data_IF_410429193297
#
_entry.id   IF_410429193297
#
_cell.length_a   1.000
_cell.length_b   1.000
_cell.length_c   1.000
_cell.angle_alpha   90.00
_cell.angle_beta   90.00
_cell.angle_gamma   90.00
#
_symmetry.space_group_name_H-M   'P 1'
#
loop_
_entity.id
_entity.type
_entity.pdbx_description
1 polymer ?
#
# COMPACT_ATOMS: atom_id res chain seq x y z
N UNK A 1 5.47 12.30 -24.78
CA UNK A 1 6.49 11.47 -23.68
C UNK A 1 5.78 10.16 -23.52
N UNK A 2 4.33 10.17 -23.44
CA UNK A 2 3.21 8.90 -22.76
C UNK A 2 3.40 7.92 -24.40
N UNK A 3 3.58 7.65 -25.44
CA UNK A 3 4.07 6.56 -26.35
C UNK A 3 5.67 5.71 -26.08
N UNK A 4 6.43 6.49 -25.68
CA UNK A 4 7.75 5.32 -24.92
C UNK A 4 7.30 4.50 -24.76
N UNK A 5 6.88 4.67 -23.45
CA UNK A 5 6.85 4.10 -22.13
C UNK A 5 6.02 2.89 -22.33
N UNK A 6 4.95 3.08 -23.33
CA UNK A 6 3.79 1.67 -23.50
C UNK A 6 4.79 0.35 -24.84
N UNK A 7 5.21 1.60 -25.31
CA UNK A 7 6.20 0.29 -26.33
C UNK A 7 7.21 -0.44 -25.51
N UNK A 8 8.04 0.05 -24.55
CA UNK A 8 8.39 -0.90 -23.65
C UNK A 8 7.96 -1.49 -22.62
N UNK A 9 7.38 -1.52 -21.84
CA UNK A 9 6.09 -2.21 -20.95
C UNK A 9 5.47 -3.67 -21.99
N UNK A 10 5.00 -3.44 -23.10
CA UNK A 10 4.47 -4.34 -23.78
C UNK A 10 5.88 -5.11 -24.26
N UNK A 11 6.70 -4.77 -24.64
CA UNK A 11 7.97 -5.57 -24.97
C UNK A 11 8.48 -6.39 -23.80
N UNK A 12 8.46 -5.68 -22.45
CA UNK A 12 8.78 -6.31 -21.51
C UNK A 12 7.76 -7.88 -21.15
N UNK A 13 6.66 -7.56 -21.06
CA UNK A 13 5.52 -8.60 -21.03
C UNK A 13 5.64 -9.47 -22.06
N UNK A 14 5.85 -9.32 -23.41
CA UNK A 14 6.06 -10.20 -24.54
C UNK A 14 7.17 -11.40 -24.44
N UNK A 15 8.35 -10.31 -23.67
CA UNK A 15 9.70 -11.46 -23.19
C UNK A 15 9.21 -12.13 -22.05
N UNK A 16 9.00 -11.48 -20.84
CA UNK A 16 8.19 -12.08 -19.72
C UNK A 16 7.28 -13.51 -20.04
N UNK A 17 6.16 -13.21 -21.06
CA UNK A 17 5.49 -14.62 -21.20
C UNK A 17 6.57 -15.89 -22.38
N UNK A 18 7.32 -15.17 -22.76
CA UNK A 18 8.40 -15.61 -24.13
C UNK A 18 9.29 -16.54 -23.16
N UNK A 19 9.52 -16.56 -21.31
CA UNK A 19 10.22 -17.49 -20.49
C UNK A 19 11.63 -17.03 -20.66
N UNK A 20 11.81 -15.38 -21.18
CA UNK A 20 13.34 -15.20 -21.47
C UNK A 20 13.76 -14.78 -19.76
N UNK A 21 14.75 -15.81 -19.44
CA UNK A 21 15.14 -15.39 -18.22
C UNK A 21 16.06 -14.02 -17.48
N UNK A 22 15.95 -12.71 -19.26
CA UNK A 22 16.49 -11.75 -18.74
C UNK A 22 15.43 -10.59 -18.22
N UNK A 23 14.03 -10.68 -18.91
CA UNK A 23 13.42 -10.28 -18.70
C UNK A 23 12.81 -10.30 -17.12
N UNK A 24 13.19 -10.80 -16.03
CA UNK A 24 12.49 -10.94 -14.50
C UNK A 24 13.24 -9.49 -14.14
N UNK A 25 14.77 -9.96 -14.85
CA UNK A 25 15.85 -9.11 -14.24
C UNK A 25 15.88 -7.46 -14.29
N UNK A 26 15.33 -7.47 -15.51
CA UNK A 26 14.46 -5.94 -16.18
C UNK A 26 12.96 -5.66 -15.51
N UNK A 27 12.44 -6.73 -15.31
CA UNK A 27 11.22 -5.94 -14.27
C UNK A 27 11.50 -5.86 -13.37
N UNK A 28 12.60 -6.58 -12.35
CA UNK A 28 13.02 -6.55 -11.10
C UNK A 28 13.34 -4.81 -11.15
N UNK A 29 14.85 -4.43 -12.11
CA UNK A 29 15.25 -3.17 -12.17
C UNK A 29 14.59 -2.02 -12.07
N UNK A 30 13.15 -2.38 -12.96
CA UNK A 30 12.20 -1.52 -13.46
C UNK A 30 11.32 -1.09 -11.77
N UNK A 31 11.09 -2.13 -11.62
CA UNK A 31 9.87 -2.11 -10.77
C UNK A 31 9.89 -2.19 -9.26
N UNK A 32 11.34 -2.47 -9.15
CA UNK A 32 11.49 -3.18 -6.99
C UNK A 32 11.24 -2.65 -6.36
N UNK A 33 11.77 -0.73 -6.54
CA UNK A 33 11.85 -0.04 -5.99
C UNK A 33 10.27 0.60 -5.86
N UNK A 34 9.85 0.57 -6.47
CA UNK A 34 8.15 1.21 -6.96
C UNK A 34 7.25 0.24 -6.05
N UNK A 35 7.10 -0.99 -6.21
CA UNK A 35 6.85 -2.62 -5.00
C UNK A 35 7.06 -2.22 -3.68
N UNK A 36 8.35 -2.13 -3.53
CA UNK A 36 8.77 -2.24 -2.40
C UNK A 36 8.28 -1.00 -1.35
N UNK A 37 8.32 -0.06 -2.28
CA UNK A 37 7.27 1.28 -1.75
C UNK A 37 5.83 0.96 -1.84
N UNK A 38 5.26 0.39 -2.08
CA UNK A 38 3.55 -0.04 -1.89
C UNK A 38 3.93 -0.70 -0.83
N UNK A 39 4.74 -2.07 -0.54
CA UNK A 39 4.67 -2.76 0.46
C UNK A 39 4.68 -1.99 1.82
N UNK A 40 5.83 -1.04 1.46
CA UNK A 40 6.71 -0.56 2.58
C UNK A 40 5.29 0.48 3.83
N UNK A 41 3.89 0.52 2.69
CA UNK A 41 2.81 1.07 3.56
C UNK A 41 1.99 0.18 4.60
N UNK A 42 2.38 -0.83 4.13
CA UNK A 42 1.48 -1.95 4.95
C UNK A 42 2.41 -2.54 5.60
N UNK A 43 3.71 -2.94 6.01
CA UNK A 43 4.66 -3.17 6.53
C UNK A 43 5.75 -2.32 6.89
N UNK A 44 5.59 -2.59 8.34
CA UNK A 44 6.60 -1.10 8.77
C UNK A 44 7.60 -2.04 9.71
N UNK A 45 8.31 -3.21 9.84
CA UNK A 45 9.45 -4.36 10.00
C UNK A 45 10.20 -4.50 8.78
N UNK A 46 11.16 -4.06 8.43
CA UNK A 46 12.26 -4.08 7.12
C UNK A 46 12.50 -5.45 6.86
N UNK A 47 12.79 -6.42 7.94
CA UNK A 47 12.57 -7.66 7.43
C UNK A 47 11.89 -8.63 7.18
N UNK A 48 10.16 -7.98 7.50
CA UNK A 48 8.96 -8.77 7.10
C UNK A 48 8.66 -8.32 5.98
N UNK A 49 9.31 -7.29 5.64
CA UNK A 49 8.90 -5.98 4.37
C UNK A 49 9.43 -7.17 3.21
N UNK A 50 11.29 -7.75 3.51
CA UNK A 50 12.07 -7.99 2.34
C UNK A 50 11.19 -9.78 2.20
N UNK A 51 10.91 -10.33 3.12
CA UNK A 51 10.35 -11.54 3.27
C UNK A 51 9.00 -11.53 2.11
N UNK A 52 8.04 -10.56 2.47
CA UNK A 52 7.06 -10.73 1.81
C UNK A 52 7.04 -9.87 0.39
N UNK A 53 8.27 -9.12 0.08
CA UNK A 53 8.62 -9.01 -1.17
C UNK A 53 9.16 -10.04 -1.95
N UNK A 54 9.81 -11.21 -1.63
CA UNK A 54 10.22 -11.65 -1.95
C UNK A 54 9.19 -13.28 -2.21
N UNK A 55 8.14 -13.02 -1.28
CA UNK A 55 7.03 -13.73 -1.80
C UNK A 55 6.02 -13.29 -3.34
N UNK A 56 6.22 -12.17 -3.35
CA UNK A 56 5.54 -11.06 -3.89
C UNK A 56 6.10 -11.46 -5.53
N UNK A 57 7.57 -11.75 -5.39
CA UNK A 57 8.25 -11.92 -6.96
C UNK A 57 8.41 -13.08 -7.17
N UNK A 58 8.60 -14.33 -6.18
CA UNK A 58 7.84 -15.33 -6.54
C UNK A 58 6.08 -15.57 -6.99
N UNK A 59 5.42 -15.00 -6.70
CA UNK A 59 4.24 -14.55 -7.17
C UNK A 59 4.23 -14.34 -8.65
N UNK A 60 4.38 -13.06 -8.76
CA UNK A 60 4.69 -12.57 -9.75
C UNK A 60 5.58 -13.39 -11.37
N UNK A 61 6.47 -14.22 -10.75
CA UNK A 61 7.01 -15.35 -11.52
C UNK A 61 6.05 -16.30 -12.38
N UNK A 62 5.35 -16.95 -11.20
CA UNK A 62 4.52 -18.04 -11.02
C UNK A 62 3.20 -17.70 -11.87
N UNK A 63 2.31 -16.48 -11.68
CA UNK A 63 1.43 -16.13 -12.42
C UNK A 63 1.61 -14.75 -13.62
N UNK A 64 2.84 -14.51 -14.10
CA UNK A 64 3.06 -13.84 -15.45
C UNK A 64 2.47 -14.47 -16.94
N UNK A 65 2.33 -15.44 -16.53
CA UNK A 65 2.10 -16.14 -17.82
C UNK A 65 0.36 -16.09 -18.22
N UNK A 66 -0.19 -15.30 -17.40
CA UNK A 66 -2.03 -15.18 -16.84
C UNK A 66 -2.25 -14.14 -17.09
N UNK A 67 -1.16 -12.72 -17.35
CA UNK A 67 -1.37 -11.63 -16.94
C UNK A 67 -1.65 -10.67 -18.72
N UNK A 68 -2.68 -10.35 -18.81
CA UNK A 68 -3.23 -9.82 -20.37
C UNK A 68 -2.36 -8.36 -20.21
N UNK A 69 -1.75 -8.18 -21.28
CA UNK A 69 -1.34 -6.78 -21.18
C UNK A 69 -2.42 -6.28 -21.57
N UNK A 70 -2.82 -4.71 -20.84
CA UNK A 70 -3.76 -3.62 -21.07
C UNK A 70 -3.66 -2.09 -21.47
N UNK A 71 -2.01 -2.00 -21.53
CA UNK A 71 -1.66 -0.87 -22.04
C UNK A 71 -0.66 -0.69 -21.31
N UNK A 72 -0.06 1.03 -21.16
CA UNK A 72 0.69 1.61 -20.19
C UNK A 72 0.65 1.29 -18.81
N UNK A 73 1.01 0.99 -18.37
CA UNK A 73 0.91 0.79 -16.79
C UNK A 73 -0.09 -0.08 -16.04
N UNK A 74 -0.50 -1.31 -16.96
CA UNK A 74 -1.39 -2.28 -16.61
C UNK A 74 -0.52 -3.37 -15.77
N UNK A 75 1.04 -3.38 -16.69
CA UNK A 75 2.11 -4.11 -15.56
C UNK A 75 2.27 -3.54 -14.17
N UNK A 76 2.55 -2.41 -14.12
CA UNK A 76 2.56 -1.83 -12.54
C UNK A 76 1.42 -1.81 -12.07
N UNK A 77 0.13 -1.32 -12.32
CA UNK A 77 -1.32 -1.95 -11.66
C UNK A 77 -1.33 -3.42 -11.22
N UNK A 78 -0.85 -4.51 -11.92
CA UNK A 78 -1.12 -5.60 -11.92
C UNK A 78 -0.15 -6.36 -10.68
N UNK A 79 1.08 -5.51 -10.84
CA UNK A 79 2.34 -6.01 -9.51
C UNK A 79 1.80 -5.22 -8.28
N UNK A 80 1.29 -4.12 -8.03
CA UNK A 80 0.82 -3.13 -6.85
C UNK A 80 -0.43 -3.99 -6.46
N UNK A 81 -1.18 -4.92 -7.38
CA UNK A 81 -2.26 -5.27 -6.53
C UNK A 81 -1.66 -6.77 -6.10
N UNK A 82 -0.66 -7.71 -6.35
CA UNK A 82 -0.35 -8.55 -5.97
C UNK A 82 1.07 -7.87 -4.78
N UNK A 83 1.17 -7.12 -4.72
CA UNK A 83 1.95 -6.58 -3.04
C UNK A 83 0.82 -6.47 -2.32
N UNK A 84 0.28 -5.82 -2.29
CA UNK A 84 -1.00 -5.51 -1.51
C UNK A 84 -1.40 -6.95 -1.13
N UNK A 85 -1.85 -7.43 -1.64
CA UNK A 85 -2.83 -8.61 -1.48
C UNK A 85 -1.54 -9.68 -0.76
N UNK A 86 -0.37 -9.95 -0.88
CA UNK A 86 0.54 -10.28 -0.17
C UNK A 86 0.91 -9.93 0.96
N UNK A 87 1.00 -8.35 1.26
CA UNK A 87 1.08 -7.82 2.76
C UNK A 87 -0.55 -8.24 3.19
N UNK A 88 -1.99 -8.02 3.01
CA UNK A 88 -2.77 -8.32 3.43
C UNK A 88 -2.64 -9.87 4.18
N UNK A 89 -2.29 -10.73 3.40
CA UNK A 89 -1.91 -11.91 3.68
C UNK A 89 -0.75 -12.24 5.07
N UNK A 90 -0.07 -11.50 4.89
CA UNK A 90 0.99 -11.29 5.71
C UNK A 90 0.56 -10.79 7.19
N UNK A 91 -0.31 -9.46 7.06
CA UNK A 91 -0.63 -8.93 8.22
C UNK A 91 -2.08 -10.08 8.99
N UNK A 92 -2.93 -10.57 8.08
CA UNK A 92 -3.48 -11.83 8.26
C UNK A 92 -3.13 -12.64 9.37
N UNK A 93 -2.06 -13.17 8.77
CA UNK A 93 -1.05 -14.02 9.60
C UNK A 93 -0.50 -13.89 10.71
N UNK A 94 -0.02 -13.14 11.16
CA UNK A 94 0.85 -12.25 12.14
C UNK A 94 -0.09 -11.37 13.14
N UNK A 95 -1.71 -11.48 12.48
CA UNK A 95 -2.63 -11.10 13.72
C UNK A 95 -3.73 -12.24 14.15
N UNK A 96 -3.44 -13.77 13.36
CA UNK A 96 -3.91 -14.89 14.16
C UNK A 96 -2.85 -15.08 14.90
N UNK A 97 -1.33 -15.30 14.59
CA UNK A 97 -0.37 -15.66 15.70
C UNK A 97 -0.08 -14.69 16.38
N UNK A 98 -0.90 -13.77 17.05
CA UNK A 98 -0.52 -12.79 18.31
C UNK A 98 -1.65 -12.45 18.92
N UNK A 99 -3.28 -13.39 18.57
CA UNK A 99 -4.53 -13.45 19.26
C UNK A 99 -4.73 -11.86 19.79
N UNK A 100 -4.11 -10.78 18.85
CA UNK A 100 -4.57 -9.90 19.37
C UNK A 100 -6.22 -9.39 18.42
N UNK A 101 -7.25 -8.87 19.37
CA UNK A 101 -7.96 -8.46 18.72
C UNK A 101 -7.85 -6.86 18.15
N UNK A 102 -8.16 -6.84 17.11
CA UNK A 102 -8.24 -5.29 16.22
C UNK A 102 -9.50 -4.62 17.15
N UNK A 103 -10.08 -4.87 17.36
CA UNK A 103 -11.27 -4.36 18.15
C UNK A 103 -11.26 -4.03 19.08
N UNK A 104 -10.44 -2.83 19.84
CA UNK A 104 -10.39 -2.40 20.48
C UNK A 104 -11.11 -0.72 20.04
N UNK A 105 -12.54 -0.39 20.67
CA UNK A 105 -13.13 0.76 20.79
C UNK A 105 -12.52 1.31 21.17
N UNK A 106 -11.72 2.12 20.96
CA UNK A 106 -11.05 3.84 21.41
C UNK A 106 -12.84 4.48 21.55
N UNK A 107 -12.59 5.71 22.16
CA UNK A 107 -13.32 6.50 22.08
C UNK A 107 -13.82 7.11 20.88
N UNK A 108 -14.84 7.71 20.48
CA UNK A 108 -15.15 8.76 19.52
C UNK A 108 -14.34 10.08 19.92
N UNK A 109 -13.55 10.21 19.07
CA UNK A 109 -13.00 11.87 18.95
C UNK A 109 -13.44 12.71 18.55
N UNK A 110 -13.47 13.95 18.40
CA UNK A 110 -14.20 15.00 17.79
C UNK A 110 -13.95 15.15 16.84
N UNK A 111 -14.37 15.62 15.43
CA UNK A 111 -14.10 15.47 14.05
C UNK A 111 -12.58 16.63 14.28
N UNK A 112 -11.68 16.55 13.92
CA UNK A 112 -10.39 17.79 13.46
C UNK A 112 -10.78 18.28 11.97
N UNK A 113 -10.47 19.44 11.80
CA UNK A 113 -10.52 20.13 10.59
C UNK A 113 -9.17 19.67 10.03
N UNK A 114 -9.63 19.55 8.43
CA UNK A 114 -8.33 19.23 7.44
C UNK A 114 -7.23 19.91 7.62
N UNK A 115 -6.13 19.63 8.24
CA UNK A 115 -5.09 20.73 8.58
C UNK A 115 -3.65 21.40 6.95
N UNK A 116 -3.91 22.48 6.68
CA UNK A 116 -3.00 22.31 5.25
C UNK A 116 -1.75 21.86 5.19
N UNK A 117 -1.78 21.13 4.33
CA UNK A 117 -0.57 19.93 3.94
C UNK A 117 0.19 20.56 2.44
N UNK A 118 0.42 21.73 2.32
CA UNK A 118 0.97 22.07 0.86
C UNK A 118 2.20 22.23 1.01
N UNK A 119 3.03 22.54 2.32
CA UNK A 119 4.66 22.74 2.24
C UNK A 119 5.15 21.67 3.50
N UNK A 120 4.33 20.35 3.55
CA UNK A 120 4.85 19.15 4.16
C UNK A 120 5.52 18.62 2.93
N UNK A 121 6.65 18.16 3.27
CA UNK A 121 7.31 17.08 2.09
C UNK A 121 6.60 15.94 2.22
N UNK A 122 6.66 14.83 0.63
CA UNK A 122 5.71 13.82 0.98
C UNK A 122 6.00 12.46 1.59
N UNK A 123 7.53 12.67 1.81
CA UNK A 123 8.51 11.43 2.86
C UNK A 123 8.05 11.55 4.20
N UNK A 124 7.60 12.95 4.63
CA UNK A 124 6.75 13.34 5.95
C UNK A 124 5.88 12.71 6.28
N UNK A 125 5.08 13.39 5.10
CA UNK A 125 3.33 12.80 4.89
C UNK A 125 3.52 11.08 5.30
N UNK A 126 4.34 10.45 4.51
CA UNK A 126 4.29 8.58 4.21
C UNK A 126 5.14 8.21 5.59
N UNK A 127 5.53 8.75 6.30
CA UNK A 127 6.32 8.59 7.49
C UNK A 127 5.33 8.72 9.08
N UNK A 128 4.38 9.79 8.58
CA UNK A 128 2.72 9.88 9.56
C UNK A 128 2.26 8.67 9.42
N UNK A 129 1.83 8.53 7.91
CA UNK A 129 1.06 7.22 7.66
C UNK A 129 1.71 5.78 8.45
N UNK A 130 3.04 5.39 8.19
CA UNK A 130 3.28 4.43 8.85
C UNK A 130 3.90 4.26 10.01
N UNK A 131 3.55 5.58 10.80
CA UNK A 131 3.12 5.42 12.44
C UNK A 131 1.53 5.58 13.12
N UNK A 132 0.69 5.24 12.01
CA UNK A 132 -0.55 4.64 12.04
C UNK A 132 -0.58 3.34 13.10
N UNK A 133 -1.51 3.02 13.94
CA UNK A 133 -1.93 1.55 13.92
C UNK A 133 -1.82 0.83 12.69
N UNK A 134 -1.70 -0.32 13.22
CA UNK A 134 -1.61 -1.43 11.78
C UNK A 134 -2.95 -1.28 11.07
N UNK A 135 -3.85 -1.66 12.19
CA UNK A 135 -5.43 -1.37 11.19
C UNK A 135 -5.88 -0.26 10.76
N UNK A 136 -5.87 0.92 11.23
CA UNK A 136 -6.51 2.37 10.63
C UNK A 136 -5.50 2.67 9.53
N UNK A 137 -4.12 2.39 9.81
CA UNK A 137 -3.19 2.33 8.83
C UNK A 137 -3.59 1.87 7.51
N UNK A 138 -3.85 0.37 7.68
CA UNK A 138 -4.42 -0.67 6.34
C UNK A 138 -5.44 0.22 5.81
N UNK A 139 -6.29 0.36 6.82
CA UNK A 139 -8.17 0.77 6.11
C UNK A 139 -7.36 2.67 5.12
N UNK A 140 -6.37 2.80 6.21
CA UNK A 140 -6.43 4.22 5.28
C UNK A 140 -5.83 3.57 3.80
N UNK A 141 -4.92 2.75 3.52
CA UNK A 141 -4.60 2.84 2.57
C UNK A 141 -5.36 1.87 1.54
N UNK A 142 -5.85 1.31 1.92
CA UNK A 142 -6.95 0.73 0.93
C UNK A 142 -8.22 1.60 0.10
N UNK A 143 -8.04 2.52 1.29
CA UNK A 143 -9.26 3.44 0.79
C UNK A 143 -8.60 4.81 -0.22
N UNK A 144 -7.79 5.64 0.36
CA UNK A 144 -6.51 6.31 -0.27
C UNK A 144 -6.31 5.85 -1.50
N UNK A 145 -5.34 4.58 -1.59
CA UNK A 145 -4.44 4.59 -2.44
C UNK A 145 -4.74 3.63 -3.12
N UNK A 146 -5.50 2.56 -2.98
CA UNK A 146 -6.28 1.31 -3.89
C UNK A 146 -7.41 1.38 -3.86
N UNK A 147 -8.23 2.61 -3.90
CA UNK A 147 -10.03 3.33 -4.01
C UNK A 147 -10.34 2.24 -3.39
N UNK A 148 -10.23 1.67 -2.73
CA UNK A 148 -11.22 0.61 -2.28
C UNK A 148 -12.74 1.24 -1.56
N UNK A 149 -13.76 0.90 -1.84
CA UNK A 149 -15.09 1.44 -0.83
C UNK A 149 -14.95 0.40 0.58
N UNK A 150 -15.53 1.35 1.23
CA UNK A 150 -15.85 -0.02 2.78
C UNK A 150 -16.86 -1.23 2.79
N UNK A 151 -16.91 -1.29 1.95
CA UNK A 151 -17.67 -3.03 1.50
C UNK A 151 -16.48 -3.68 1.20
N UNK A 152 -15.41 -3.30 0.46
CA UNK A 152 -14.26 -4.06 -0.59
C UNK A 152 -13.58 -4.46 0.87
N UNK A 153 -13.17 -3.47 1.34
CA UNK A 153 -12.14 -3.40 2.83
C UNK A 153 -12.73 -4.35 3.71
N UNK A 154 -13.93 -4.20 4.14
CA UNK A 154 -14.59 -4.64 4.72
C UNK A 154 -14.51 -6.94 4.33
N UNK A 155 -14.88 -6.58 3.85
CA UNK A 155 -14.21 -8.18 2.73
C UNK A 155 -12.63 -8.63 2.49
N UNK A 156 -12.10 -7.94 2.13
CA UNK A 156 -10.46 -7.92 2.11
C UNK A 156 -10.05 -8.50 3.90
N UNK A 157 -10.72 -7.08 4.51
CA UNK A 157 -9.98 -7.66 6.14
C UNK A 157 -10.81 -8.54 7.02
N UNK A 158 -12.51 -9.26 6.83
CA UNK A 158 -12.64 -9.56 7.40
C UNK A 158 -13.58 -8.80 8.74
N UNK A 159 -13.79 -7.81 8.44
CA UNK A 159 -14.71 -6.81 9.35
C UNK A 159 -15.58 -6.48 8.95
N UNK A 160 -16.65 -5.60 10.01
CA UNK A 160 -17.91 -5.01 9.44
C UNK A 160 -17.41 -3.68 8.56
N UNK A 161 -18.71 -3.44 7.72
CA UNK A 161 -18.50 -2.39 7.15
C UNK A 161 -18.23 -0.95 7.68
N UNK A 162 -18.94 -0.48 9.13
CA UNK A 162 -18.98 0.40 9.89
C UNK A 162 -17.92 0.67 10.88
N UNK A 163 -17.04 -0.62 10.75
CA UNK A 163 -15.70 -0.65 11.88
C UNK A 163 -14.62 -0.46 10.47
N UNK A 164 -14.88 -0.45 9.18
CA UNK A 164 -14.22 0.37 8.28
C UNK A 164 -14.23 1.87 8.20
N UNK A 165 -15.32 2.14 8.72
CA UNK A 165 -15.69 3.89 8.30
C UNK A 165 -14.84 4.01 9.64
N UNK A 166 -14.95 3.93 10.85
CA UNK A 166 -14.64 4.61 12.26
C UNK A 166 -13.17 3.78 11.74
N UNK A 167 -12.60 3.24 11.46
CA UNK A 167 -11.15 3.12 11.48
C UNK A 167 -10.62 4.42 10.43
N UNK A 168 -11.11 4.69 9.13
CA UNK A 168 -10.92 5.27 8.86
C UNK A 168 -10.75 6.89 9.28
N UNK A 169 -11.89 7.31 9.85
CA UNK A 169 -12.22 8.32 10.42
C UNK A 169 -11.17 8.56 11.25
N UNK A 170 -10.54 7.62 12.57
CA UNK A 170 -9.42 7.76 13.51
C UNK A 170 -8.76 7.64 12.56
N UNK A 171 -8.18 7.13 11.49
CA UNK A 171 -6.63 7.62 10.83
C UNK A 171 -6.91 8.82 10.23
N UNK A 172 -7.43 9.72 9.90
CA UNK A 172 -7.73 10.74 9.58
C UNK A 172 -7.46 11.54 10.14
N UNK A 173 -7.91 11.96 11.68
CA UNK A 173 -8.01 12.21 12.82
C UNK A 173 -6.34 12.39 13.61
N UNK A 174 -6.02 11.39 13.54
CA UNK A 174 -4.73 10.93 13.77
C UNK A 174 -3.49 11.80 13.21
N UNK A 175 -3.75 11.31 11.87
CA UNK A 175 -2.73 12.05 10.67
C UNK A 175 -2.99 13.57 11.06
N UNK A 176 -4.43 14.19 10.98
CA UNK A 176 -4.64 15.69 11.24
C UNK A 176 -3.87 16.33 12.32
N UNK A 177 -3.76 15.48 13.87
CA UNK A 177 -2.94 15.89 14.93
C UNK A 177 -1.68 16.25 14.83
N UNK A 178 -1.03 14.80 13.92
CA UNK A 178 0.59 14.88 13.82
C UNK A 178 0.83 15.61 12.56
N UNK A 179 -0.14 16.39 11.41
CA UNK A 179 0.06 17.54 10.50
C UNK A 179 -0.24 18.91 11.42
N UNK A 180 -0.64 19.01 12.27
CA UNK A 180 -1.01 20.22 12.87
C UNK A 180 0.36 20.31 13.81
N UNK A 181 1.15 19.60 14.91
CA UNK A 181 2.19 19.22 15.26
C UNK A 181 3.00 19.87 14.33
N UNK A 182 3.37 19.23 13.58
CA UNK A 182 4.42 19.05 12.14
C UNK A 182 4.38 20.71 11.71
N UNK A 183 3.43 21.33 11.46
CA UNK A 183 2.96 22.50 11.48
C UNK A 183 3.61 23.70 12.03
N UNK A 184 2.99 23.45 13.44
CA UNK A 184 3.38 24.10 14.21
C UNK A 184 4.88 24.78 14.86
N UNK A 185 5.68 23.03 14.70
CA UNK A 185 6.94 23.10 14.52
C UNK A 185 8.05 23.75 14.38
N UNK A 186 7.23 23.81 12.68
CA UNK A 186 7.80 24.10 11.76
C UNK A 186 7.44 25.84 11.04
N UNK A 187 6.85 26.31 11.29
CA UNK A 187 6.07 27.42 11.71
C UNK A 187 7.18 28.59 12.66
N UNK A 188 8.00 28.06 13.20
CA UNK A 188 8.30 28.58 14.52
C UNK A 188 10.02 29.29 14.44
N UNK A 189 10.22 28.63 12.64
CA UNK A 189 11.42 28.89 12.16
C UNK A 189 11.64 29.81 11.03
#
# INVERSE_FOLDING_TARGET
MRFFIGDKEEKLVNRLHGGDKTAMQDFYALYADYITSVGARYIDNDDDLKDVLQDCMVKMLTCIGQFDYRGPGSLQAWATRIMVNQSLSFLKRKRAEAIVSLDVELPDEPEVDDPPIDDIPPDVIHQMVRELPTGYRTVFNLYVFEDKSHQEIAQLLGIKRDSSASQLHRAKNMLAKKIEQYNKTNTTR
#
